data_IF_933866000338
#
_entry.id   IF_933866000338
#
_cell.length_a   1.000
_cell.length_b   1.000
_cell.length_c   1.000
_cell.angle_alpha   90.00
_cell.angle_beta   90.00
_cell.angle_gamma   90.00
#
_symmetry.space_group_name_H-M   'P 1'
#
loop_
_entity.id
_entity.type
_entity.pdbx_description
1 polymer ?
#
# COMPACT_ATOMS: atom_id res chain seq x y z
N UNK A 1 -4.61 17.81 4.83
CA UNK A 1 -3.30 17.13 3.85
C UNK A 1 -2.94 18.25 2.95
N UNK A 2 -1.70 18.40 3.09
CA UNK A 2 -0.78 19.59 2.64
C UNK A 2 -0.66 19.01 1.48
N UNK A 3 -0.75 19.65 0.61
CA UNK A 3 -0.85 19.15 -1.20
C UNK A 3 0.42 19.17 -1.61
N UNK A 4 1.29 18.38 -1.82
CA UNK A 4 2.43 18.16 -2.27
C UNK A 4 3.21 18.83 -3.41
N UNK A 5 2.14 19.45 -4.28
CA UNK A 5 2.82 20.30 -5.54
C UNK A 5 1.91 21.76 -5.09
N UNK A 6 2.70 22.40 -4.78
CA UNK A 6 2.39 23.72 -4.83
C UNK A 6 2.35 24.87 -5.56
N UNK A 7 1.46 25.94 -6.04
CA UNK A 7 2.03 27.05 -6.97
C UNK A 7 3.08 27.75 -6.13
N UNK A 8 3.97 28.40 -6.88
CA UNK A 8 4.68 29.14 -6.76
C UNK A 8 5.45 30.44 -7.77
N UNK A 9 5.51 31.98 -7.17
CA UNK A 9 5.69 32.86 -7.74
C UNK A 9 7.02 33.20 -7.76
N UNK A 10 7.84 33.35 -9.06
CA UNK A 10 9.08 33.80 -9.28
C UNK A 10 9.11 35.16 -10.06
N UNK A 11 9.92 35.66 -10.18
CA UNK A 11 9.94 36.68 -11.07
C UNK A 11 9.62 36.68 -12.62
N UNK A 12 9.64 35.67 -12.86
CA UNK A 12 9.23 35.21 -14.67
C UNK A 12 7.74 34.89 -14.83
N UNK A 13 6.87 35.04 -13.83
CA UNK A 13 5.98 33.76 -13.48
C UNK A 13 5.38 33.45 -12.55
N UNK A 14 4.45 32.04 -12.77
CA UNK A 14 4.49 31.23 -11.86
C UNK A 14 4.84 29.46 -12.14
N UNK A 15 5.04 28.70 -11.10
CA UNK A 15 5.65 27.35 -11.41
C UNK A 15 4.92 26.42 -10.02
N UNK A 16 5.19 25.11 -10.60
CA UNK A 16 4.69 23.91 -9.30
C UNK A 16 5.88 23.43 -8.71
N UNK A 17 6.03 23.66 -7.48
CA UNK A 17 6.93 23.43 -6.32
C UNK A 17 6.49 21.98 -5.91
N UNK A 18 7.68 20.97 -6.04
CA UNK A 18 7.64 19.56 -5.58
C UNK A 18 7.82 19.95 -4.29
N UNK A 19 7.37 19.35 -3.21
CA UNK A 19 7.64 19.74 -1.96
C UNK A 19 8.65 18.45 -1.30
N UNK A 20 8.26 17.28 -1.68
CA UNK A 20 8.86 16.24 -1.58
C UNK A 20 10.38 16.06 -2.27
N UNK A 21 10.66 16.94 -3.36
CA UNK A 21 12.35 16.94 -4.02
C UNK A 21 12.72 18.22 -3.62
N UNK A 22 11.70 19.12 -2.52
CA UNK A 22 12.56 20.68 -2.91
C UNK A 22 12.77 20.96 -4.21
N UNK A 23 12.38 20.39 -5.03
CA UNK A 23 12.17 21.71 -6.71
C UNK A 23 10.97 21.83 -7.35
N UNK A 24 11.35 22.77 -8.47
CA UNK A 24 10.73 23.00 -9.37
C UNK A 24 10.33 21.66 -10.48
N UNK A 25 9.32 21.20 -10.83
CA UNK A 25 8.51 20.86 -11.71
C UNK A 25 7.67 20.65 -12.83
N UNK A 26 7.44 22.13 -12.84
CA UNK A 26 7.29 23.00 -14.13
C UNK A 26 8.28 23.96 -14.47
N UNK A 27 8.27 24.67 -15.75
CA UNK A 27 9.09 25.67 -16.25
C UNK A 27 7.88 26.85 -15.11
N UNK A 28 8.67 28.20 -15.13
CA UNK A 28 8.57 29.04 -13.89
C UNK A 28 8.33 30.54 -14.62
N UNK A 29 8.06 30.15 -16.20
CA UNK A 29 7.01 31.25 -17.19
C UNK A 29 5.92 31.06 -17.33
N UNK A 30 4.84 30.27 -15.82
CA UNK A 30 3.21 30.26 -16.77
C UNK A 30 2.35 31.15 -15.63
N UNK A 31 1.19 31.31 -16.28
CA UNK A 31 0.52 32.11 -16.08
C UNK A 31 -0.22 31.49 -14.59
N UNK A 32 -0.73 32.26 -13.80
CA UNK A 32 -1.15 31.58 -12.71
C UNK A 32 -2.12 30.97 -12.58
N UNK A 33 -3.45 30.48 -13.34
CA UNK A 33 -4.49 30.06 -13.76
C UNK A 33 -3.65 28.34 -14.36
N UNK A 34 -2.63 29.12 -15.15
CA UNK A 34 -2.03 27.64 -15.77
C UNK A 34 -1.25 26.50 -14.78
N UNK A 35 -0.49 27.57 -13.78
CA UNK A 35 0.22 27.09 -12.88
C UNK A 35 -0.92 26.04 -11.86
N UNK A 36 -2.05 26.89 -11.77
CA UNK A 36 -2.76 26.25 -10.45
C UNK A 36 -3.43 25.25 -11.34
N UNK A 37 -4.02 24.85 -12.63
CA UNK A 37 -4.50 23.99 -12.92
C UNK A 37 -3.70 22.79 -13.38
N UNK A 38 -2.46 23.09 -13.21
CA UNK A 38 -1.43 21.76 -13.22
C UNK A 38 -0.94 21.69 -12.29
N UNK A 39 -0.83 22.04 -11.01
CA UNK A 39 -0.68 21.53 -9.63
C UNK A 39 -1.99 20.75 -9.27
N UNK A 40 -3.04 21.19 -9.23
CA UNK A 40 -4.40 20.66 -9.04
C UNK A 40 -4.48 19.38 -10.11
N UNK A 41 -4.28 19.30 -11.23
CA UNK A 41 -3.84 17.93 -12.26
C UNK A 41 -2.89 16.84 -11.35
N UNK A 42 -1.69 17.73 -10.90
CA UNK A 42 -0.94 16.62 -10.28
C UNK A 42 -1.08 16.18 -8.25
N UNK A 43 -1.89 17.34 -7.94
CA UNK A 43 -2.31 16.88 -6.70
C UNK A 43 -3.74 15.58 -7.03
N UNK A 44 -4.09 15.68 -7.93
CA UNK A 44 -5.12 14.44 -8.54
C UNK A 44 -5.24 13.11 -8.16
N UNK A 45 -4.11 13.59 -9.86
CA UNK A 45 -2.72 12.27 -10.04
C UNK A 45 -2.33 11.54 -8.58
N UNK A 46 -1.69 12.47 -8.49
CA UNK A 46 -0.70 12.00 -6.09
C UNK A 46 -2.06 11.49 -5.82
N UNK A 47 -3.41 12.29 -5.38
CA UNK A 47 -4.27 11.53 -4.44
C UNK A 47 -4.75 10.46 -4.89
N UNK A 48 -5.33 10.28 -5.95
CA UNK A 48 -5.85 8.37 -7.16
C UNK A 48 -4.43 7.46 -6.59
N UNK A 49 -2.80 8.19 -6.98
CA UNK A 49 -2.45 6.83 -6.58
C UNK A 49 -2.32 6.44 -5.43
N UNK A 50 -2.27 8.05 -4.08
CA UNK A 50 -2.58 7.23 -3.16
C UNK A 50 -3.76 6.59 -2.37
N UNK A 51 -4.77 7.19 -3.64
CA UNK A 51 -6.15 5.98 -3.08
C UNK A 51 -6.02 4.89 -3.55
N UNK A 52 -4.78 4.58 -5.05
CA UNK A 52 -4.91 3.58 -5.25
C UNK A 52 -4.04 2.64 -4.23
N UNK A 53 -3.88 3.31 -3.32
CA UNK A 53 -2.90 2.66 -2.05
C UNK A 53 -3.81 1.91 -0.94
N UNK A 54 -5.01 2.21 -1.37
CA UNK A 54 -6.27 1.14 -0.23
C UNK A 54 -5.94 -0.10 -0.28
N UNK A 55 -4.71 -0.82 0.40
CA UNK A 55 -4.64 -1.74 0.85
C UNK A 55 -5.73 -2.05 1.53
N UNK A 56 -6.61 -3.11 1.20
CA UNK A 56 -7.30 -3.40 1.86
C UNK A 56 -7.28 -4.33 3.10
N UNK A 57 -6.76 -3.95 4.08
CA UNK A 57 -6.08 -4.71 5.26
C UNK A 57 -7.14 -5.21 6.03
N UNK A 58 -6.82 -6.40 6.76
CA UNK A 58 -7.42 -6.90 7.97
C UNK A 58 -6.66 -8.04 8.44
N UNK A 59 -6.95 -7.43 9.66
CA UNK A 59 -6.60 -8.03 11.22
C UNK A 59 -7.72 -9.32 11.30
N UNK A 60 -7.18 -10.26 11.80
CA UNK A 60 -7.44 -11.70 12.31
C UNK A 60 -7.47 -11.88 13.51
N UNK A 61 -8.94 -11.44 14.33
CA UNK A 61 -8.68 -11.68 16.37
C UNK A 61 -9.94 -12.44 16.14
N UNK A 62 -9.47 -13.57 17.44
CA UNK A 62 -8.37 -14.13 17.34
C UNK A 62 -7.34 -14.65 15.78
N UNK A 63 -6.05 -14.88 16.07
CA UNK A 63 -5.42 -15.53 15.24
C UNK A 63 -6.19 -16.77 14.91
N UNK A 64 -6.08 -16.96 13.81
CA UNK A 64 -6.56 -18.68 12.90
C UNK A 64 -5.96 -19.32 12.56
N UNK A 65 -5.97 -20.82 12.94
CA UNK A 65 -4.87 -21.74 12.50
C UNK A 65 -5.08 -22.31 11.06
N UNK A 66 -3.82 -22.23 10.46
CA UNK A 66 -3.96 -22.32 8.78
C UNK A 66 -2.44 -23.11 8.76
N UNK A 67 -2.84 -23.98 7.14
CA UNK A 67 -1.48 -24.81 6.73
C UNK A 67 -1.02 -23.10 5.70
N UNK A 68 0.14 -23.46 5.62
CA UNK A 68 1.10 -22.33 4.83
C UNK A 68 2.20 -23.48 3.91
N UNK A 69 2.14 -23.16 2.81
CA UNK A 69 2.62 -24.26 1.88
C UNK A 69 4.48 -23.08 1.76
N UNK A 70 5.36 -23.90 1.97
CA UNK A 70 6.60 -23.56 2.15
C UNK A 70 7.84 -24.54 1.68
N UNK A 71 8.12 -24.37 0.63
CA UNK A 71 9.02 -25.40 -0.46
C UNK A 71 8.45 -26.56 -0.54
N UNK A 72 7.15 -26.42 -1.37
CA UNK A 72 6.12 -27.45 -1.86
C UNK A 72 5.33 -28.15 -0.69
N UNK A 73 5.32 -27.75 0.89
CA UNK A 73 5.25 -28.71 1.80
C UNK A 73 4.30 -27.92 2.68
N UNK A 74 3.64 -28.43 3.16
CA UNK A 74 2.24 -27.62 3.97
C UNK A 74 2.19 -27.68 5.76
N UNK A 75 2.87 -26.79 5.99
CA UNK A 75 3.34 -26.42 7.33
C UNK A 75 1.86 -25.87 8.38
N UNK A 76 2.20 -26.30 9.73
CA UNK A 76 0.76 -25.34 10.42
C UNK A 76 1.52 -24.25 11.18
N UNK A 77 0.49 -23.46 11.06
CA UNK A 77 0.73 -22.24 11.69
C UNK A 77 -0.34 -21.16 11.81
N UNK A 78 -0.22 -19.94 12.25
CA UNK A 78 -1.47 -18.86 13.14
C UNK A 78 -1.40 -17.70 11.73
N UNK A 79 -2.55 -17.24 11.29
CA UNK A 79 -2.70 -16.39 10.43
C UNK A 79 -3.53 -15.26 11.47
N UNK A 80 -2.60 -14.00 11.53
CA UNK A 80 -3.23 -12.96 11.99
C UNK A 80 -3.51 -11.94 11.49
N UNK A 81 -3.11 -11.58 9.99
CA UNK A 81 -3.94 -10.59 8.91
C UNK A 81 -3.80 -10.79 7.95
N UNK A 82 -4.76 -10.09 6.84
CA UNK A 82 -4.36 -9.94 5.56
C UNK A 82 -4.26 -8.41 4.90
N UNK A 83 -3.39 -8.59 3.75
CA UNK A 83 -3.67 -7.37 2.91
C UNK A 83 -3.86 -7.37 1.54
N UNK A 84 -4.59 -6.74 0.69
CA UNK A 84 -4.86 -6.96 -0.14
C UNK A 84 -3.80 -5.91 -0.83
N UNK A 85 -2.93 -6.61 -2.16
CA UNK A 85 -1.87 -5.46 -2.86
C UNK A 85 -2.96 -5.76 -4.17
N UNK A 86 -1.85 -5.06 -5.44
CA UNK A 86 -1.93 -5.28 -6.67
C UNK A 86 -2.13 -6.28 -7.62
N UNK A 87 -1.52 -7.58 -6.76
CA UNK A 87 -1.65 -8.52 -7.69
C UNK A 87 -2.41 -9.90 -6.61
N UNK A 88 -2.96 -9.49 -5.72
CA UNK A 88 -3.87 -10.03 -4.87
C UNK A 88 -3.79 -10.52 -2.94
N UNK A 89 -4.32 -11.00 -2.51
CA UNK A 89 -4.67 -11.01 -1.19
C UNK A 89 -3.23 -12.08 -0.40
N UNK A 90 -2.19 -11.11 0.36
CA UNK A 90 -1.50 -12.09 1.12
C UNK A 90 -2.18 -12.13 2.79
N UNK A 91 -1.67 -13.30 3.33
CA UNK A 91 -1.64 -13.50 4.63
C UNK A 91 -0.78 -13.15 5.55
N UNK A 92 -0.43 -12.71 6.68
CA UNK A 92 0.79 -13.23 7.58
C UNK A 92 0.32 -14.19 8.15
N UNK A 93 1.18 -14.96 8.17
CA UNK A 93 1.24 -16.17 9.20
C UNK A 93 2.35 -16.35 9.46
N UNK A 94 2.21 -16.90 11.00
CA UNK A 94 3.26 -17.36 12.07
C UNK A 94 3.51 -19.05 11.45
N UNK A 95 4.32 -19.42 11.49
CA UNK A 95 5.12 -20.89 10.81
C UNK A 95 4.94 -21.52 12.68
N UNK A 96 4.54 -22.63 13.36
CA UNK A 96 4.58 -23.06 14.96
C UNK A 96 5.91 -23.67 14.81
N UNK A 97 6.61 -24.33 13.57
CA UNK A 97 7.85 -24.89 13.92
C UNK A 97 8.92 -24.04 14.30
N UNK A 98 8.77 -22.71 13.74
CA UNK A 98 9.87 -21.47 13.96
C UNK A 98 9.79 -20.44 14.71
N UNK A 99 8.17 -20.25 15.13
CA UNK A 99 7.40 -19.15 15.15
C UNK A 99 7.80 -17.96 14.47
N UNK A 100 8.30 -18.05 13.32
CA UNK A 100 8.56 -16.81 12.15
C UNK A 100 7.30 -16.78 11.66
N UNK A 101 7.07 -15.39 11.68
CA UNK A 101 5.82 -14.57 10.76
C UNK A 101 6.64 -14.41 9.59
N UNK A 102 5.94 -14.41 8.97
CA UNK A 102 6.06 -14.15 7.36
C UNK A 102 4.69 -13.51 6.34
N UNK A 103 4.91 -13.15 4.94
CA UNK A 103 4.06 -12.93 3.95
C UNK A 103 3.57 -13.82 3.44
N UNK A 104 2.61 -14.49 2.70
CA UNK A 104 2.22 -16.06 2.30
C UNK A 104 1.24 -15.25 1.41
N UNK A 105 0.99 -15.56 -0.30
CA UNK A 105 0.05 -15.69 -0.89
C UNK A 105 -1.45 -16.34 -0.68
N UNK A 106 -2.37 -15.84 -0.68
CA UNK A 106 -3.55 -16.74 -0.22
C UNK A 106 -3.65 -18.05 -0.97
N UNK A 107 -3.00 -17.98 -2.12
CA UNK A 107 -2.84 -19.82 -3.15
C UNK A 107 -1.76 -20.93 -2.04
N UNK A 108 -1.18 -19.86 -1.01
CA UNK A 108 -0.07 -20.71 -0.37
C UNK A 108 -0.26 -20.59 1.03
N UNK A 109 -1.99 -20.44 1.51
CA UNK A 109 -2.16 -20.52 2.79
C UNK A 109 -3.70 -21.42 2.64
N UNK A 110 -3.81 -21.91 3.61
CA UNK A 110 -5.48 -22.48 3.63
C UNK A 110 -5.96 -22.96 4.78
N UNK A 111 -7.15 -23.18 5.57
CA UNK A 111 -8.05 -23.04 6.78
C UNK A 111 -6.69 -24.90 7.03
N UNK A 112 -6.37 -24.64 8.15
CA UNK A 112 -5.51 -26.09 8.82
C UNK A 112 -7.21 -26.77 9.44
N UNK A 113 -7.14 -28.09 9.18
CA UNK A 113 -8.42 -29.25 9.24
C UNK A 113 -9.05 -28.59 11.17
N UNK A 114 -10.15 -28.17 11.48
CA UNK A 114 -10.52 -28.08 12.39
C UNK A 114 -10.51 -29.27 13.40
N UNK A 115 -9.79 -29.12 14.54
CA UNK A 115 -9.60 -30.44 15.10
C UNK A 115 -10.40 -31.05 15.43
N UNK A 116 -11.07 -31.96 14.94
CA UNK A 116 -12.45 -32.62 15.74
C UNK A 116 -12.75 -32.73 16.44
N UNK A 117 -13.26 -32.01 17.56
CA UNK A 117 -13.80 -32.29 18.81
C UNK A 117 -14.75 -34.03 18.50
N UNK A 118 -14.07 -34.11 19.06
CA UNK A 118 -14.56 -36.00 19.22
C UNK A 118 -15.15 -35.87 20.77
#
# INVERSE_FOLDING_TARGET
MTDRFAVRTTPQGHGVWDAAVNGWHSRQDLSEPAATELAKTMNVGHAAQQTSTDTTSRKVVPAKPVLVLVDGRWWPGHLDWWVHETDGWYGRATLDATGAASWYPAASLRPAPAAATA
#
